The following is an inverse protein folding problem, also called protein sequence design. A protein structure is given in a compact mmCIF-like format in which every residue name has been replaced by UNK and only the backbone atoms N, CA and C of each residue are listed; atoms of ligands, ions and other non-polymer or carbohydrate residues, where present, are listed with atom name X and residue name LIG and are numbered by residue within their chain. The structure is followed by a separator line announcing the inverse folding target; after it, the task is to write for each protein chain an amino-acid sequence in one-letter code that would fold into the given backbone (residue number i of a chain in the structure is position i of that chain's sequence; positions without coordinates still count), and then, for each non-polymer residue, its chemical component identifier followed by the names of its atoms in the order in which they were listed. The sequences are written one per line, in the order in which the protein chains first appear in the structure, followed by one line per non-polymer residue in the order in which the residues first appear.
data_IF_889925196302
#
_entry.id   IF_889925196302
#
_cell.length_a   1.000
_cell.length_b   1.000
_cell.length_c   1.000
_cell.angle_alpha   90.00
_cell.angle_beta   90.00
_cell.angle_gamma   90.00
#
_symmetry.space_group_name_H-M   'P 1'
#
loop_
_entity.id
_entity.type
_entity.pdbx_description
1 polymer ?
#
# COMPACT_ATOMS: atom_id res chain seq x y z
N UNK A 1 14.41 42.97 0.75
CA UNK A 1 14.49 42.30 1.89
C UNK A 1 15.74 41.46 1.95
N UNK A 2 15.80 40.95 2.90
CA UNK A 2 15.37 39.04 2.00
C UNK A 2 16.83 38.02 3.10
N UNK A 3 16.15 37.09 3.22
CA UNK A 3 17.28 35.96 3.42
C UNK A 3 18.54 36.25 1.83
N UNK A 4 19.86 36.03 2.49
CA UNK A 4 20.99 36.13 1.41
C UNK A 4 20.60 34.88 0.57
N UNK A 5 20.73 35.23 -0.40
CA UNK A 5 20.67 34.82 -1.87
C UNK A 5 21.32 33.01 -1.49
N UNK A 6 22.33 32.86 -0.97
CA UNK A 6 23.72 31.93 -1.10
C UNK A 6 22.94 31.14 0.16
N UNK A 7 22.45 31.75 0.92
CA UNK A 7 21.77 31.10 2.58
C UNK A 7 20.41 30.72 1.71
N UNK A 8 19.77 31.58 1.63
CA UNK A 8 18.29 31.13 0.76
C UNK A 8 18.21 29.58 -0.21
N UNK A 9 19.31 29.76 -0.90
CA UNK A 9 19.93 28.67 -1.62
C UNK A 9 20.15 27.15 -0.67
N UNK A 10 21.44 27.09 0.14
CA UNK A 10 20.96 26.34 0.95
C UNK A 10 20.03 25.69 1.84
N UNK A 11 19.41 26.45 2.29
CA UNK A 11 18.11 26.55 2.75
C UNK A 11 17.21 25.71 1.85
N UNK A 12 17.12 26.22 0.59
CA UNK A 12 16.34 25.30 -0.07
C UNK A 12 16.93 24.09 -0.61
N UNK A 13 18.24 23.99 -1.09
CA UNK A 13 18.55 22.35 -1.52
C UNK A 13 18.69 21.46 -0.08
N UNK A 14 18.92 21.96 0.99
CA UNK A 14 18.59 20.90 2.56
C UNK A 14 16.87 20.43 2.51
N UNK A 15 15.94 21.92 2.17
CA UNK A 15 14.67 21.62 2.53
C UNK A 15 14.43 20.08 1.25
N UNK A 16 15.21 20.88 0.33
CA UNK A 16 14.41 19.95 -1.34
C UNK A 16 14.99 18.29 -1.07
N UNK A 17 16.29 18.08 -0.53
CA UNK A 17 16.77 16.88 -0.17
C UNK A 17 16.02 16.50 1.62
N UNK A 18 15.55 16.79 2.06
CA UNK A 18 14.77 16.48 3.11
C UNK A 18 13.28 16.35 2.93
N UNK A 19 13.00 17.07 1.92
CA UNK A 19 11.42 16.15 1.12
C UNK A 19 12.04 15.21 0.04
N UNK A 20 12.60 15.26 -0.98
CA UNK A 20 13.07 13.96 -1.31
C UNK A 20 12.68 12.87 -0.64
N UNK A 21 14.00 12.73 0.49
CA UNK A 21 14.16 11.97 1.42
C UNK A 21 12.74 11.16 2.16
N UNK A 22 12.04 12.57 2.75
CA UNK A 22 10.71 11.97 3.14
C UNK A 22 10.10 11.52 2.27
N UNK A 23 10.11 12.12 1.15
CA UNK A 23 8.85 11.50 0.04
C UNK A 23 9.43 10.38 -0.77
N UNK A 24 10.81 9.67 -0.05
CA UNK A 24 11.28 8.22 -1.08
C UNK A 24 11.08 7.06 0.40
N UNK A 25 11.25 7.39 1.35
CA UNK A 25 10.67 6.98 2.71
C UNK A 25 9.37 7.00 2.36
N UNK A 26 8.26 7.84 2.27
CA UNK A 26 6.89 7.79 2.58
C UNK A 26 6.73 7.15 1.42
N UNK A 27 7.27 6.97 0.04
CA UNK A 27 6.91 6.07 -1.27
C UNK A 27 7.39 4.86 -0.58
N UNK A 28 8.45 4.47 -0.32
CA UNK A 28 8.74 3.20 0.25
C UNK A 28 7.81 2.80 1.34
N UNK A 29 7.70 3.26 2.23
CA UNK A 29 6.10 3.16 3.20
C UNK A 29 5.18 3.01 3.25
N UNK A 30 4.88 3.56 1.48
CA UNK A 30 3.56 4.02 0.58
C UNK A 30 3.48 2.83 -0.25
N UNK A 31 4.57 2.04 -0.97
CA UNK A 31 4.88 1.01 -1.42
C UNK A 31 4.72 -0.30 -0.67
N UNK A 32 4.89 -0.28 0.76
CA UNK A 32 4.69 -1.22 1.29
C UNK A 32 3.57 -1.13 2.69
N UNK A 33 2.94 -0.08 2.52
CA UNK A 33 1.97 0.23 3.60
C UNK A 33 0.48 1.25 2.95
N UNK A 34 0.89 1.69 1.58
CA UNK A 34 -0.42 1.86 1.18
C UNK A 34 -0.95 1.47 -0.22
N UNK A 35 0.17 0.21 -0.57
CA UNK A 35 -0.80 -0.45 -1.19
C UNK A 35 -1.69 -1.43 -0.04
N UNK A 36 -1.98 -0.81 1.24
CA UNK A 36 -2.42 -1.63 1.74
C UNK A 36 -3.13 -0.89 2.97
N UNK A 37 -3.53 0.63 3.20
CA UNK A 37 -4.43 1.21 4.33
C UNK A 37 -5.30 1.80 2.87
N UNK A 38 -6.42 1.11 3.25
CA UNK A 38 -7.51 1.64 2.02
C UNK A 38 -8.82 1.82 3.97
N UNK A 39 -8.41 3.40 3.32
CA UNK A 39 -9.79 4.42 3.98
C UNK A 39 -9.67 5.28 2.37
N UNK A 40 -10.29 4.94 1.36
CA UNK A 40 -10.89 4.73 0.24
C UNK A 40 -11.61 3.88 0.20
N UNK A 41 -12.93 4.80 0.51
CA UNK A 41 -14.31 3.70 0.04
C UNK A 41 -13.92 2.60 -1.35
N UNK A 42 -14.02 1.35 -1.22
CA UNK A 42 -14.08 0.45 -2.53
C UNK A 42 -12.82 -0.17 -2.68
N UNK A 43 -11.22 -0.06 -1.39
CA UNK A 43 -10.45 -1.06 -1.47
C UNK A 43 -10.91 -2.07 -0.40
N UNK A 44 -10.37 -3.43 -0.10
CA UNK A 44 -10.68 -4.17 1.16
C UNK A 44 -8.92 -5.05 0.82
N UNK A 45 -8.40 -5.04 1.95
CA UNK A 45 -7.64 -5.68 1.75
C UNK A 45 -7.46 -6.76 3.02
N UNK A 46 -7.48 -7.77 2.80
CA UNK A 46 -7.64 -9.35 3.73
C UNK A 46 -6.48 -10.26 3.32
N UNK A 47 -6.13 -11.39 4.37
CA UNK A 47 -4.90 -12.30 4.21
C UNK A 47 -5.84 -13.86 3.75
N UNK A 48 -5.79 -14.47 3.07
CA UNK A 48 -6.54 -15.36 2.56
C UNK A 48 -5.46 -16.78 2.12
N UNK A 49 -5.80 -18.13 1.75
CA UNK A 49 -4.70 -19.24 1.73
C UNK A 49 -5.33 -19.36 0.32
N UNK A 50 -4.16 -20.02 -0.76
CA UNK A 50 -4.22 -20.47 -1.66
C UNK A 50 -4.90 -21.45 -2.48
N UNK A 51 -6.45 -21.61 -2.32
CA UNK A 51 -6.66 -23.24 -2.86
C UNK A 51 -6.41 -23.85 -3.61
N UNK A 52 -6.96 -25.25 -4.21
CA UNK A 52 -6.24 -26.02 -5.44
C UNK A 52 -7.17 -25.56 -6.47
N UNK A 53 -6.13 -25.37 -7.12
CA UNK A 53 -6.34 -24.52 -8.99
C UNK A 53 -6.39 -23.07 -8.88
N UNK A 54 -5.45 -22.55 -7.46
CA UNK A 54 -5.50 -21.17 -7.31
C UNK A 54 -6.31 -20.30 -7.37
N UNK A 55 -7.43 -20.81 -6.52
CA UNK A 55 -8.78 -19.89 -6.15
C UNK A 55 -8.33 -19.35 -4.69
N UNK A 56 -8.87 -17.75 -4.79
CA UNK A 56 -8.56 -17.46 -3.25
C UNK A 56 -10.01 -16.36 -3.22
N UNK A 57 -10.71 -16.46 -2.22
CA UNK A 57 -11.95 -16.29 -1.66
C UNK A 57 -11.65 -15.04 -0.98
N UNK A 58 -13.14 -13.85 -1.14
CA UNK A 58 -12.87 -12.67 -0.12
C UNK A 58 -13.93 -13.11 0.54
N UNK A 59 -13.64 -12.80 1.90
CA UNK A 59 -14.05 -12.72 3.21
C UNK A 59 -15.43 -12.11 2.68
N UNK A 60 -16.93 -12.70 3.96
CA UNK A 60 -18.09 -11.97 3.83
C UNK A 60 -17.62 -10.75 4.09
N UNK A 61 -17.15 -10.28 5.16
CA UNK A 61 -17.57 -9.16 5.68
C UNK A 61 -16.76 -8.09 4.62
N UNK A 62 -16.29 -7.86 3.92
CA UNK A 62 -15.22 -7.13 3.14
C UNK A 62 -16.00 -7.18 1.63
N UNK A 63 -16.44 -8.42 1.49
CA UNK A 63 -17.47 -8.43 0.30
C UNK A 63 -18.82 -7.33 0.14
N UNK A 64 -19.08 -7.76 1.47
CA UNK A 64 -20.67 -6.30 1.98
C UNK A 64 -20.19 -5.26 1.93
N UNK A 65 -18.97 -4.71 2.89
CA UNK A 65 -18.04 -3.48 2.87
C UNK A 65 -17.77 -3.08 1.60
N UNK A 66 -17.43 -3.80 0.50
CA UNK A 66 -17.22 -3.18 -1.32
C UNK A 66 -18.44 -3.39 -1.90
N UNK A 67 -19.65 -3.31 -1.59
CA UNK A 67 -21.24 -3.62 -2.55
C UNK A 67 -21.28 -4.61 -3.40
N UNK A 68 -19.97 -5.78 -3.08
CA UNK A 68 -19.83 -6.75 -4.00
C UNK A 68 -20.95 -7.55 -4.12
N UNK A 69 -21.45 -8.08 -5.74
CA UNK A 69 -22.63 -8.97 -6.12
C UNK A 69 -22.26 -10.26 -7.10
N UNK A 70 -22.92 -11.07 -7.44
CA UNK A 70 -22.39 -12.05 -8.09
C UNK A 70 -22.51 -11.38 -9.47
N UNK A 71 -21.62 -11.75 -10.57
CA UNK A 71 -21.11 -11.48 -11.52
C UNK A 71 -20.20 -9.96 -11.98
N UNK A 72 -20.02 -9.60 -10.93
CA UNK A 72 -18.82 -8.09 -11.07
C UNK A 72 -17.92 -8.20 -10.76
N UNK A 73 -17.09 -7.48 -11.54
CA UNK A 73 -15.59 -7.66 -12.18
C UNK A 73 -14.92 -6.37 -11.02
N UNK A 74 -13.60 -7.36 -10.36
CA UNK A 74 -12.87 -6.81 -9.30
C UNK A 74 -11.42 -6.26 -9.65
N UNK A 75 -10.42 -5.59 -9.73
CA UNK A 75 -9.08 -5.50 -10.11
C UNK A 75 -8.23 -6.10 -8.44
N UNK A 76 -7.70 -7.11 -8.63
CA UNK A 76 -6.73 -7.74 -7.65
C UNK A 76 -5.30 -7.64 -7.38
N UNK A 77 -5.00 -7.22 -6.72
CA UNK A 77 -3.20 -7.10 -6.16
C UNK A 77 -3.17 -8.22 -5.35
N UNK A 78 -2.29 -9.33 -5.84
CA UNK A 78 -1.57 -10.16 -4.24
C UNK A 78 -0.41 -10.03 -4.06
N UNK A 79 -0.30 -10.32 -3.26
CA UNK A 79 1.18 -10.06 -2.33
C UNK A 79 1.37 -11.27 -1.40
N UNK A 80 2.60 -12.30 -1.91
CA UNK A 80 2.70 -13.36 -1.42
C UNK A 80 3.68 -12.35 -0.21
N UNK A 81 3.63 -13.65 1.05
CA UNK A 81 4.00 -13.46 2.48
C UNK A 81 5.14 -14.39 2.29
N UNK A 82 6.24 -14.18 3.11
CA UNK A 82 7.26 -14.90 3.83
C UNK A 82 6.64 -15.66 4.89
N UNK A 83 7.02 -17.34 4.56
CA UNK A 83 6.09 -17.69 5.87
C UNK A 83 4.79 -18.24 5.43
N UNK A 84 4.49 -18.29 5.01
CA UNK A 84 2.99 -19.16 4.67
C UNK A 84 3.45 -20.68 4.63
N UNK A 85 4.59 -21.39 4.53
CA UNK A 85 4.76 -23.01 4.55
C UNK A 85 6.29 -22.81 5.50
N UNK A 86 5.73 -23.14 6.51
CA UNK A 86 6.33 -23.86 7.77
C UNK A 86 5.87 -23.74 9.11
N UNK A 87 4.58 -25.15 9.13
CA UNK A 87 3.80 -25.86 10.35
C UNK A 87 3.56 -26.74 9.71
N UNK A 88 4.27 -27.75 9.26
CA UNK A 88 4.39 -28.80 9.09
C UNK A 88 5.43 -30.05 9.78
N UNK A 89 5.27 -30.07 11.14
CA UNK A 89 5.76 -30.90 12.12
C UNK A 89 4.25 -31.35 12.85
#
# INVERSE_FOLDING_TARGET
MVLDLDGMQKMWENIFRMQNSLLTMIASAMENFQKCNVMQDGIAVFRAKVQSGGRISIPEPDRIALGLKDGEIVKVIVIKEKGGEEDGV
#
